data_IF_773823823133
#
_entry.id   IF_773823823133
#
_cell.length_a   1.000
_cell.length_b   1.000
_cell.length_c   1.000
_cell.angle_alpha   90.00
_cell.angle_beta   90.00
_cell.angle_gamma   90.00
#
_symmetry.space_group_name_H-M   'P 1'
#
loop_
_entity.id
_entity.type
_entity.pdbx_description
1 polymer ?
#
# COMPACT_ATOMS: atom_id res chain seq x y z
N UNK A 1 -39.61 -8.33 38.54
CA UNK A 1 -39.63 -8.19 37.01
C UNK A 1 -39.06 -6.68 36.41
N UNK A 2 -37.84 -7.23 35.60
CA UNK A 2 -36.72 -5.85 35.03
C UNK A 2 -37.83 -5.14 33.79
N UNK A 3 -37.79 -3.57 34.26
CA UNK A 3 -39.00 -2.82 33.19
C UNK A 3 -38.37 -2.82 32.15
N UNK A 4 -39.33 -2.77 31.26
CA UNK A 4 -39.27 -2.55 29.99
C UNK A 4 -38.31 -1.65 29.24
N UNK A 5 -38.46 -0.25 30.00
CA UNK A 5 -37.05 0.48 29.72
C UNK A 5 -35.36 0.07 29.77
N UNK A 6 -35.33 -1.02 30.52
CA UNK A 6 -34.04 -1.33 31.26
C UNK A 6 -33.50 -2.18 29.60
N UNK A 7 -34.54 -3.26 29.07
CA UNK A 7 -34.44 -3.60 28.08
C UNK A 7 -34.09 -3.30 26.87
N UNK A 8 -34.96 -1.99 26.35
CA UNK A 8 -35.17 -0.93 25.04
C UNK A 8 -33.18 -0.74 25.32
N UNK A 9 -33.04 0.06 26.18
CA UNK A 9 -31.70 0.51 26.82
C UNK A 9 -30.65 -0.36 26.11
N UNK A 10 -30.77 -1.90 27.02
CA UNK A 10 -29.77 -2.46 26.69
C UNK A 10 -29.34 -3.10 25.27
N UNK A 11 -30.50 -3.06 24.59
CA UNK A 11 -30.48 -3.90 22.86
C UNK A 11 -29.89 -2.34 22.19
N UNK A 12 -30.32 -1.15 22.36
CA UNK A 12 -29.80 0.12 21.99
C UNK A 12 -28.14 -0.36 22.01
N UNK A 13 -27.73 0.04 23.05
CA UNK A 13 -26.30 -0.57 23.14
C UNK A 13 -25.82 -1.71 23.02
N UNK A 14 -26.47 -2.70 22.37
CA UNK A 14 -25.74 -3.86 21.53
C UNK A 14 -25.81 -3.68 20.23
N UNK A 15 -26.25 -2.97 19.84
CA UNK A 15 -26.64 -2.98 18.53
C UNK A 15 -25.08 -1.48 18.32
N UNK A 16 -25.30 -0.50 19.20
CA UNK A 16 -23.98 -0.10 18.96
C UNK A 16 -23.20 -0.29 19.07
N UNK A 17 -22.81 -1.68 19.88
CA UNK A 17 -21.56 -2.04 19.87
C UNK A 17 -21.31 -2.88 19.20
N UNK A 18 -22.32 -3.38 18.37
CA UNK A 18 -22.16 -4.61 17.29
C UNK A 18 -21.60 -3.55 15.91
N UNK A 19 -22.34 -2.62 16.02
CA UNK A 19 -21.78 -1.35 14.84
C UNK A 19 -20.22 -1.00 14.67
N UNK A 20 -20.26 -0.68 16.03
CA UNK A 20 -18.31 -0.36 16.23
C UNK A 20 -17.72 -1.40 16.18
N UNK A 21 -17.85 -2.80 16.67
CA UNK A 21 -17.31 -3.67 16.66
C UNK A 21 -16.99 -3.99 14.87
N UNK A 22 -17.94 -3.71 14.32
CA UNK A 22 -18.22 -3.92 13.08
C UNK A 22 -16.97 -2.92 12.06
N UNK A 23 -17.02 -1.68 12.23
CA UNK A 23 -16.49 -0.95 12.22
C UNK A 23 -15.05 -1.09 12.57
N UNK A 24 -14.15 -1.84 13.66
CA UNK A 24 -13.04 -1.85 13.92
C UNK A 24 -12.42 -3.34 13.35
N UNK A 25 -13.59 -4.45 12.69
CA UNK A 25 -13.13 -5.24 12.53
C UNK A 25 -12.49 -5.12 10.31
N UNK A 26 -13.80 -4.00 10.24
CA UNK A 26 -13.67 -3.40 9.07
C UNK A 26 -11.64 -2.43 8.52
N UNK A 27 -12.07 -1.67 9.65
CA UNK A 27 -10.62 -1.05 9.69
C UNK A 27 -9.48 -1.55 9.57
N UNK A 28 -9.69 -3.02 10.90
CA UNK A 28 -8.11 -4.21 10.65
C UNK A 28 -7.77 -5.00 10.07
N UNK A 29 -9.43 -4.82 9.08
CA UNK A 29 -8.92 -5.91 7.87
C UNK A 29 -8.26 -4.83 6.70
N UNK A 30 -8.87 -3.73 6.39
CA UNK A 30 -7.96 -2.57 5.46
C UNK A 30 -6.86 -2.91 5.79
N UNK A 31 -6.57 -2.43 7.34
CA UNK A 31 -5.00 -2.22 7.12
C UNK A 31 -3.93 -3.60 7.20
N UNK A 32 -4.68 -4.88 7.24
CA UNK A 32 -4.38 -6.06 6.73
C UNK A 32 -4.14 -6.69 5.20
N UNK A 33 -4.84 -5.78 4.69
CA UNK A 33 -4.80 -6.14 3.34
C UNK A 33 -3.62 -4.61 2.61
N UNK A 34 -3.44 -3.59 3.35
CA UNK A 34 -2.46 -2.58 3.53
C UNK A 34 -1.12 -3.05 2.91
N UNK A 35 -0.54 -3.69 4.37
CA UNK A 35 0.40 -4.39 4.73
C UNK A 35 0.77 -5.32 3.72
N UNK A 36 -0.43 -6.29 3.26
CA UNK A 36 -0.22 -7.29 2.14
C UNK A 36 0.43 -6.39 0.82
N UNK A 37 -0.46 -5.64 1.03
CA UNK A 37 -0.31 -4.59 -0.72
C UNK A 37 1.17 -4.06 -0.36
N UNK A 38 1.62 -3.36 0.12
CA UNK A 38 2.95 -2.97 0.81
C UNK A 38 4.20 -4.15 0.10
N UNK A 39 3.91 -5.11 1.32
CA UNK A 39 4.78 -6.06 1.03
C UNK A 39 5.01 -6.82 -0.96
N UNK A 40 4.07 -6.83 -1.56
CA UNK A 40 3.61 -7.27 -3.15
C UNK A 40 4.47 -5.98 -3.99
N UNK A 41 3.84 -4.95 -3.62
CA UNK A 41 4.73 -3.91 -4.38
C UNK A 41 6.05 -3.87 -3.81
N UNK A 42 6.88 -4.18 -2.74
CA UNK A 42 7.93 -3.77 -2.40
C UNK A 42 8.64 -5.19 -3.11
N UNK A 43 8.25 -6.62 -3.54
CA UNK A 43 8.66 -7.48 -4.45
C UNK A 43 8.71 -7.36 -5.81
N UNK A 44 7.67 -6.51 -5.95
CA UNK A 44 7.73 -6.15 -7.48
C UNK A 44 8.76 -5.00 -8.01
N UNK A 45 9.30 -4.29 -6.63
CA UNK A 45 9.97 -3.05 -6.97
C UNK A 45 11.54 -3.97 -6.87
N UNK A 46 12.07 -4.85 -6.27
CA UNK A 46 13.08 -5.49 -6.28
C UNK A 46 13.20 -6.38 -7.60
N UNK A 47 12.33 -6.92 -7.68
CA UNK A 47 12.23 -7.53 -8.74
C UNK A 47 12.62 -6.87 -10.54
N UNK A 48 12.01 -5.29 -10.51
CA UNK A 48 12.54 -4.68 -11.18
C UNK A 48 13.46 -3.81 -11.33
N UNK A 49 14.68 -3.40 -10.07
CA UNK A 49 15.69 -3.31 -9.86
C UNK A 49 16.60 -4.65 -10.70
N UNK A 50 16.45 -5.89 -10.05
CA UNK A 50 17.26 -7.00 -10.18
C UNK A 50 17.46 -7.54 -11.79
N UNK A 51 16.22 -6.99 -12.36
CA UNK A 51 15.97 -6.53 -13.93
C UNK A 51 16.75 -5.52 -14.70
N UNK A 52 17.26 -4.84 -14.25
CA UNK A 52 18.02 -3.28 -15.05
C UNK A 52 16.84 -2.40 -15.38
N UNK A 53 15.83 -3.30 -14.85
CA UNK A 53 13.81 -1.71 -15.17
C UNK A 53 14.20 -0.74 -14.09
N UNK A 54 15.01 -0.38 -13.31
CA UNK A 54 15.36 0.28 -12.09
C UNK A 54 16.64 0.86 -11.76
N UNK A 55 17.34 1.90 -12.04
CA UNK A 55 18.37 2.62 -11.59
C UNK A 55 17.87 2.76 -9.38
N UNK A 56 19.49 2.68 -9.34
CA UNK A 56 19.74 2.11 -7.72
C UNK A 56 18.86 3.80 -7.28
N UNK A 57 19.40 4.91 -7.99
CA UNK A 57 18.70 6.00 -7.19
C UNK A 57 17.20 6.17 -6.92
N UNK A 58 16.53 6.07 -8.38
CA UNK A 58 14.59 5.29 -8.46
C UNK A 58 13.89 4.31 -7.57
N UNK A 59 15.08 2.90 -7.24
CA UNK A 59 14.55 2.31 -6.31
C UNK A 59 14.51 2.86 -5.04
N UNK A 60 15.59 3.01 -4.48
CA UNK A 60 15.99 3.87 -3.41
C UNK A 60 14.57 5.18 -3.17
N UNK A 61 14.49 5.71 -3.85
CA UNK A 61 13.28 6.51 -3.74
C UNK A 61 12.06 6.25 -3.86
N UNK A 62 11.52 4.86 -4.24
CA UNK A 62 10.33 4.23 -4.47
C UNK A 62 10.42 3.44 -3.05
N UNK A 63 11.23 3.12 -2.44
CA UNK A 63 11.67 1.91 -1.35
C UNK A 63 11.48 2.94 -0.20
N UNK A 64 11.82 4.46 0.21
CA UNK A 64 11.72 4.89 0.84
C UNK A 64 10.25 5.58 1.08
N UNK A 65 9.78 5.84 -0.40
CA UNK A 65 8.39 6.30 -0.33
C UNK A 65 7.59 4.97 0.66
N UNK A 66 7.98 3.87 -0.20
CA UNK A 66 6.95 2.82 0.20
C UNK A 66 6.81 2.72 2.04
N UNK A 67 8.70 2.42 2.63
CA UNK A 67 8.37 2.48 3.91
C UNK A 67 7.71 3.60 4.54
N UNK A 68 7.82 4.56 4.23
CA UNK A 68 6.98 6.05 4.94
C UNK A 68 5.63 5.82 4.77
N UNK A 69 4.80 5.44 3.48
CA UNK A 69 3.31 5.27 3.59
C UNK A 69 3.06 3.98 4.21
N UNK A 70 4.13 2.98 4.48
CA UNK A 70 3.37 1.43 5.49
C UNK A 70 3.86 1.93 6.87
N UNK A 71 4.83 2.90 7.17
CA UNK A 71 4.26 3.71 8.79
C UNK A 71 3.50 4.29 8.77
N UNK A 72 2.52 5.12 7.84
CA UNK A 72 1.97 6.11 8.59
C UNK A 72 0.47 5.39 7.58
N UNK A 73 0.43 3.96 7.56
CA UNK A 73 -0.95 3.12 7.20
C UNK A 73 -1.50 3.73 5.83
N UNK A 74 -0.64 5.00 5.22
CA UNK A 74 -1.13 6.09 3.96
C UNK A 74 -1.73 5.08 2.24
N UNK A 75 -3.12 4.98 2.55
CA UNK A 75 -3.31 4.14 1.54
C UNK A 75 -3.00 4.65 0.20
N UNK A 76 -3.55 5.90 0.26
CA UNK A 76 -3.16 6.78 -1.05
C UNK A 76 -1.59 6.69 -1.62
N UNK A 77 -1.16 6.91 -0.27
CA UNK A 77 0.13 7.45 -0.76
C UNK A 77 0.99 5.74 -1.45
N UNK A 78 0.22 4.72 -0.67
CA UNK A 78 0.75 3.14 -1.38
C UNK A 78 0.15 3.19 -3.04
N UNK A 79 -1.28 3.56 -3.05
CA UNK A 79 -1.31 3.99 -4.27
C UNK A 79 -0.82 4.33 -5.93
N UNK A 80 -0.21 5.87 -4.93
CA UNK A 80 0.71 6.99 -5.58
C UNK A 80 1.87 6.04 -5.95
N UNK A 81 2.58 5.25 -5.06
CA UNK A 81 3.53 5.19 -5.74
C UNK A 81 3.54 3.97 -6.33
N UNK A 82 2.56 3.01 -6.49
CA UNK A 82 2.20 2.01 -7.29
C UNK A 82 1.72 2.66 -8.95
N UNK A 83 1.70 3.94 -8.65
CA UNK A 83 0.65 4.49 -10.35
C UNK A 83 2.76 5.02 -10.74
N UNK A 84 3.49 5.69 -9.75
CA UNK A 84 4.22 6.15 -10.19
C UNK A 84 5.24 4.99 -10.58
N UNK A 85 5.65 3.92 -10.10
CA UNK A 85 6.46 2.67 -10.65
C UNK A 85 5.96 2.34 -11.65
N UNK A 86 4.37 2.09 -12.04
CA UNK A 86 3.99 1.63 -13.52
C UNK A 86 4.27 2.93 -14.37
N UNK A 87 4.11 4.28 -13.82
CA UNK A 87 4.91 5.51 -14.82
C UNK A 87 6.54 4.86 -15.29
N UNK A 88 7.72 4.71 -14.71
CA UNK A 88 8.51 4.47 -14.57
C UNK A 88 8.68 3.41 -15.99
N UNK A 89 7.92 2.29 -15.31
CA UNK A 89 7.92 0.80 -15.99
C UNK A 89 7.79 1.07 -17.45
N UNK A 90 6.63 2.02 -17.66
CA UNK A 90 5.70 2.29 -19.35
C UNK A 90 6.75 2.84 -19.80
N UNK A 91 7.43 4.14 -19.16
CA UNK A 91 8.77 4.96 -19.98
C UNK A 91 8.73 3.94 -20.97
N UNK A 92 8.75 3.80 -22.12
CA UNK A 92 9.92 3.04 -23.94
C UNK A 92 11.21 4.30 -23.30
N UNK A 93 11.94 3.15 -23.13
CA UNK A 93 13.50 3.31 -22.88
C UNK A 93 14.37 4.39 -23.76
N UNK A 94 14.32 5.74 -23.75
CA UNK A 94 14.67 6.55 -24.41
C UNK A 94 15.95 6.64 -23.50
N UNK A 95 16.89 5.77 -22.44
CA UNK A 95 17.59 5.89 -22.00
C UNK A 95 18.47 4.77 -21.65
N UNK A 96 18.04 2.93 -22.54
CA UNK A 96 19.09 2.25 -22.71
C UNK A 96 19.46 2.00 -23.72
N UNK A 97 19.62 3.05 -25.03
CA UNK A 97 20.23 3.01 -25.98
C UNK A 97 21.62 3.92 -25.87
N UNK A 98 22.03 4.61 -24.67
CA UNK A 98 23.03 5.01 -24.73
C UNK A 98 23.68 4.31 -23.68
N UNK A 99 23.50 3.12 -23.01
CA UNK A 99 24.39 2.28 -22.55
C UNK A 99 24.69 1.33 -23.52
N UNK A 100 24.45 1.06 -24.58
CA UNK A 100 24.82 0.28 -25.35
C UNK A 100 25.77 0.57 -26.01
N UNK A 101 26.17 2.29 -26.13
CA UNK A 101 26.82 3.01 -27.35
C UNK A 101 28.44 2.85 -26.26
N UNK A 102 28.37 3.36 -25.15
CA UNK A 102 29.74 3.31 -23.87
C UNK A 102 30.45 1.56 -23.96
N UNK A 103 29.95 1.24 -24.56
CA UNK A 103 30.40 -0.62 -24.26
C UNK A 103 31.30 -1.33 -25.42
N UNK A 104 30.84 -0.25 -26.89
CA UNK A 104 31.39 -0.74 -28.12
C UNK A 104 32.85 0.36 -28.31
N UNK A 105 33.16 1.01 -27.81
CA UNK A 105 34.38 1.79 -28.24
C UNK A 105 35.68 1.28 -27.17
#
# INVERSE_FOLDING_TARGET
MPHPIIVIASFLTAIRSTWELSRMVREKRAAKTLKTEAKSTLVLLQQAYRKGLLLEREFDYLFERLMRAEACNDVAALQKIRADFQAILARPSRRRVERQRDMDY
#
